data_IF_162998405332
#
_entry.id   IF_162998405332
#
_cell.length_a   1.000
_cell.length_b   1.000
_cell.length_c   1.000
_cell.angle_alpha   90.00
_cell.angle_beta   90.00
_cell.angle_gamma   90.00
#
_symmetry.space_group_name_H-M   'P 1'
#
loop_
_entity.id
_entity.type
_entity.pdbx_description
1 polymer ?
#
# COMPACT_ATOMS: atom_id res chain seq x y z
N UNK A 1 4.76 15.49 18.63
CA UNK A 1 5.52 15.04 17.40
C UNK A 1 4.96 13.89 16.28
N UNK A 2 4.48 12.70 16.78
CA UNK A 2 4.47 11.77 16.06
C UNK A 2 3.27 11.95 15.26
N UNK A 3 1.86 12.39 15.90
CA UNK A 3 1.26 12.40 14.82
C UNK A 3 1.21 13.66 13.84
N UNK A 4 1.99 14.64 13.89
CA UNK A 4 2.33 15.59 13.16
C UNK A 4 3.01 14.79 11.38
N UNK A 5 3.98 13.74 12.07
CA UNK A 5 4.67 13.27 10.80
C UNK A 5 3.70 12.22 10.19
N UNK A 6 3.51 11.37 11.36
CA UNK A 6 2.36 10.41 10.66
C UNK A 6 0.93 10.60 10.24
N UNK A 7 0.48 11.72 10.39
CA UNK A 7 -0.88 12.06 9.37
C UNK A 7 -0.45 12.06 7.90
N UNK A 8 0.29 13.09 8.00
CA UNK A 8 0.68 13.51 6.03
C UNK A 8 1.29 11.78 5.45
N UNK A 9 1.70 11.01 6.02
CA UNK A 9 2.10 9.86 5.46
C UNK A 9 1.29 9.17 5.18
N UNK A 10 0.53 8.75 5.74
CA UNK A 10 -0.78 8.01 6.01
C UNK A 10 -1.83 8.75 4.60
N UNK A 11 -1.93 9.98 4.88
CA UNK A 11 -2.92 11.16 3.17
C UNK A 11 -2.16 10.58 2.39
N UNK A 12 -0.93 10.44 2.46
CA UNK A 12 0.34 10.46 0.65
C UNK A 12 -0.62 9.07 0.43
N UNK A 13 -0.47 7.78 1.53
CA UNK A 13 -0.46 6.43 0.93
C UNK A 13 -1.88 6.62 0.57
N UNK A 14 -2.92 6.71 1.21
CA UNK A 14 -4.36 7.24 0.74
C UNK A 14 -4.36 7.64 -0.76
N UNK A 15 -3.25 8.68 -1.03
CA UNK A 15 -3.67 9.66 -2.41
C UNK A 15 -3.12 8.79 -3.49
N UNK A 16 -1.83 8.02 -3.23
CA UNK A 16 -1.07 6.66 -3.94
C UNK A 16 -1.96 6.04 -4.06
N UNK A 17 -3.06 5.11 -3.16
CA UNK A 17 -3.81 4.28 -3.73
C UNK A 17 -5.23 4.62 -4.84
N UNK A 18 -5.29 6.10 -4.81
CA UNK A 18 -6.59 6.72 -5.43
C UNK A 18 -5.93 7.09 -6.64
N UNK A 19 -4.89 7.39 -6.91
CA UNK A 19 -4.33 7.72 -8.32
C UNK A 19 -3.63 6.63 -8.90
N UNK A 20 -3.37 5.31 -7.97
CA UNK A 20 -2.79 4.34 -8.89
C UNK A 20 -3.63 3.64 -9.76
N UNK A 21 -3.35 3.44 -10.84
CA UNK A 21 -3.88 2.45 -12.34
C UNK A 21 -5.54 3.46 -12.02
N UNK A 22 -5.64 4.82 -11.97
CA UNK A 22 -6.64 5.38 -12.24
C UNK A 22 -6.76 6.53 -13.88
N UNK A 23 -6.86 6.33 -14.65
CA UNK A 23 -7.15 7.38 -15.68
C UNK A 23 -7.74 8.48 -15.56
N UNK A 24 -8.12 8.77 -14.29
CA UNK A 24 -9.08 10.08 -13.97
C UNK A 24 -7.84 11.31 -13.72
N UNK A 25 -6.46 10.68 -13.19
CA UNK A 25 -5.70 11.39 -13.58
C UNK A 25 -4.94 12.48 -14.36
N UNK A 26 -5.34 11.76 -15.73
CA UNK A 26 -4.75 12.85 -17.11
C UNK A 26 -6.19 13.78 -16.77
N UNK A 27 -7.14 13.84 -16.62
CA UNK A 27 -8.58 14.09 -16.81
C UNK A 27 -8.30 15.83 -15.69
N UNK A 28 -7.74 15.86 -14.71
CA UNK A 28 -7.86 16.23 -13.61
C UNK A 28 -7.31 16.25 -12.26
N UNK A 29 -7.96 16.89 -11.29
CA UNK A 29 -7.46 16.58 -9.83
C UNK A 29 -8.01 15.42 -9.34
N UNK A 30 -7.34 14.08 -8.80
CA UNK A 30 -7.72 13.33 -7.94
C UNK A 30 -7.40 13.34 -6.62
N UNK A 31 -8.28 13.48 -5.60
CA UNK A 31 -7.64 13.76 -4.71
C UNK A 31 -8.67 13.12 -3.48
N UNK A 32 -8.16 12.66 -2.47
CA UNK A 32 -9.03 11.97 -0.94
C UNK A 32 -10.10 12.53 -1.09
N UNK A 33 -11.49 11.87 -0.37
CA UNK A 33 -12.42 12.60 -0.15
C UNK A 33 -12.17 12.94 1.27
N UNK A 34 -12.59 13.90 1.40
CA UNK A 34 -12.97 14.88 2.63
C UNK A 34 -13.42 14.39 4.16
N UNK A 35 -14.67 13.17 3.89
CA UNK A 35 -14.62 12.47 4.85
C UNK A 35 -13.45 11.41 5.29
N UNK A 36 -12.48 10.75 4.49
CA UNK A 36 -11.69 9.71 4.26
C UNK A 36 -10.51 10.67 5.01
N UNK A 37 -10.00 12.37 4.85
CA UNK A 37 -9.24 12.92 5.17
C UNK A 37 -8.85 13.11 6.89
N UNK A 38 -10.68 13.40 6.89
CA UNK A 38 -10.83 13.59 8.60
C UNK A 38 -11.29 12.39 9.18
N UNK A 39 -11.48 11.23 8.37
CA UNK A 39 -11.04 9.84 9.25
C UNK A 39 -9.18 9.53 9.75
N UNK A 40 -8.72 9.99 8.58
CA UNK A 40 -7.44 9.95 8.69
C UNK A 40 -6.54 10.73 9.54
N UNK A 41 -7.07 12.12 9.89
CA UNK A 41 -6.71 12.36 11.57
C UNK A 41 -7.40 12.42 12.40
N UNK A 42 -8.46 11.82 12.78
CA UNK A 42 -8.78 11.32 14.24
C UNK A 42 -8.05 9.71 14.45
N UNK A 43 -7.88 8.95 13.28
CA UNK A 43 -8.00 7.65 14.24
C UNK A 43 -5.95 7.31 14.00
N UNK A 44 -4.99 8.28 12.81
CA UNK A 44 -3.93 7.74 12.78
C UNK A 44 -3.24 8.89 14.35
N UNK A 45 -2.94 7.76 15.41
CA UNK A 45 -3.07 8.16 16.94
C UNK A 45 -1.27 7.14 17.34
N UNK A 46 -1.34 5.88 16.81
CA UNK A 46 -0.49 5.18 17.15
C UNK A 46 0.38 4.32 15.62
N UNK A 47 1.70 4.09 15.83
CA UNK A 47 2.58 3.16 15.16
C UNK A 47 1.47 1.62 14.20
N UNK A 48 0.84 0.96 15.33
CA UNK A 48 -0.45 0.25 14.77
C UNK A 48 -1.46 0.77 13.98
N UNK A 49 -2.03 1.97 14.01
CA UNK A 49 -2.91 2.81 12.85
C UNK A 49 -2.37 3.11 11.52
N UNK A 50 -0.83 3.61 11.70
CA UNK A 50 0.05 3.69 11.08
C UNK A 50 0.03 2.57 9.76
N UNK A 51 0.58 1.32 10.87
CA UNK A 51 0.38 -0.04 9.88
C UNK A 51 -0.49 -0.13 9.21
N UNK A 52 -1.32 -0.29 9.81
CA UNK A 52 -2.95 -0.81 9.62
C UNK A 52 -3.58 0.12 8.83
N UNK A 53 -2.88 1.34 8.36
CA UNK A 53 -3.48 2.39 6.88
C UNK A 53 -2.69 1.68 6.04
N UNK A 54 -1.47 1.69 5.75
CA UNK A 54 -0.21 1.25 4.83
C UNK A 54 -1.03 0.46 4.29
N UNK A 55 -1.34 -1.19 5.61
CA UNK A 55 -1.80 -2.68 4.82
C UNK A 55 -2.48 -2.16 3.83
N UNK A 56 -3.69 -1.66 4.46
CA UNK A 56 -5.34 -1.00 3.79
C UNK A 56 -5.56 -0.32 2.14
N UNK A 57 -4.26 0.62 2.40
CA UNK A 57 -4.21 1.22 1.17
C UNK A 57 -3.40 0.34 -0.17
N UNK A 58 -2.08 -0.39 0.01
CA UNK A 58 -1.69 -1.35 -0.23
C UNK A 58 -2.24 -2.40 -1.02
N UNK A 59 -3.59 -2.54 -0.10
CA UNK A 59 -4.32 -4.20 -0.70
C UNK A 59 -4.96 -3.48 -1.62
N UNK A 60 -5.67 -1.92 -1.60
CA UNK A 60 -6.33 -1.43 -2.88
C UNK A 60 -5.41 -1.30 -4.19
N UNK A 61 -4.31 -0.68 -3.91
CA UNK A 61 -3.15 -0.59 -4.84
C UNK A 61 -2.84 -1.76 -5.90
N UNK A 62 -2.72 -2.97 -4.92
CA UNK A 62 -2.47 -4.66 -5.57
C UNK A 62 -3.76 -5.12 -5.98
N UNK A 63 -5.22 -4.60 -5.78
CA UNK A 63 -6.50 -5.34 -6.34
C UNK A 63 -6.59 -4.80 -7.99
N UNK A 64 -5.54 -3.34 -7.74
CA UNK A 64 -5.82 -2.54 -9.15
C UNK A 64 -5.05 -2.83 -10.28
N UNK A 65 -3.83 -3.59 -9.69
CA UNK A 65 -2.49 -3.84 -10.77
C UNK A 65 -2.95 -5.00 -11.44
N UNK A 66 -2.55 -4.50 -12.96
CA UNK A 66 -2.67 -5.52 -13.82
C UNK A 66 -1.83 -6.40 -14.22
N UNK A 67 -1.56 -7.62 -14.24
CA UNK A 67 -1.01 -8.71 -14.85
C UNK A 67 -0.26 -8.21 -16.10
N UNK A 68 -1.05 -7.44 -16.63
CA UNK A 68 -0.29 -7.50 -18.15
C UNK A 68 0.29 -6.16 -17.96
N UNK A 69 0.70 -5.87 -17.12
CA UNK A 69 1.80 -4.38 -16.75
C UNK A 69 3.26 -4.57 -16.94
N UNK A 70 3.88 -4.14 -17.75
CA UNK A 70 5.39 -4.28 -17.80
C UNK A 70 5.97 -3.89 -16.55
N UNK A 71 5.91 -3.45 -15.73
CA UNK A 71 6.07 -3.37 -14.45
C UNK A 71 5.67 -4.31 -13.31
N UNK A 72 4.82 -5.43 -13.84
CA UNK A 72 4.16 -5.96 -12.52
C UNK A 72 4.79 -6.72 -11.79
N UNK A 73 6.12 -7.40 -12.09
CA UNK A 73 6.98 -8.06 -11.36
C UNK A 73 7.87 -7.27 -10.28
N UNK A 74 8.52 -6.21 -11.21
CA UNK A 74 8.98 -5.33 -10.37
C UNK A 74 7.82 -4.50 -8.83
N UNK A 75 6.78 -4.58 -9.32
CA UNK A 75 5.80 -3.84 -8.42
C UNK A 75 5.30 -4.93 -7.36
N UNK A 76 5.23 -6.44 -7.96
CA UNK A 76 4.98 -7.56 -6.59
C UNK A 76 6.10 -7.26 -5.97
N UNK A 77 7.32 -7.25 -6.42
CA UNK A 77 8.37 -7.44 -5.50
C UNK A 77 8.49 -6.47 -4.45
N UNK A 78 7.67 -5.00 -5.01
CA UNK A 78 8.29 -3.81 -4.06
C UNK A 78 6.96 -4.23 -2.82
N UNK A 79 5.94 -4.28 -3.48
CA UNK A 79 4.68 -4.67 -2.02
C UNK A 79 4.82 -5.54 -1.21
N UNK A 80 5.56 -6.48 -1.44
CA UNK A 80 6.00 -7.78 -0.95
C UNK A 80 7.49 -7.08 0.19
N UNK A 81 8.22 -6.50 -0.20
CA UNK A 81 9.23 -5.89 0.82
C UNK A 81 8.70 -5.14 2.11
N UNK A 82 7.15 -3.83 1.17
CA UNK A 82 6.70 -3.01 2.45
C UNK A 82 6.10 -4.26 3.62
N UNK A 83 5.38 -4.83 2.62
CA UNK A 83 4.81 -5.55 3.48
C UNK A 83 4.96 -6.76 4.70
N UNK A 84 6.58 -6.61 4.57
CA UNK A 84 7.62 -7.31 5.34
C UNK A 84 7.61 -6.58 5.99
N UNK A 85 8.26 -5.50 5.56
CA UNK A 85 8.96 -4.65 6.49
C UNK A 85 7.86 -3.68 7.54
N UNK A 86 6.21 -4.20 7.46
CA UNK A 86 5.10 -3.17 7.67
C UNK A 86 4.78 -4.34 9.20
N UNK A 87 5.21 -5.78 9.03
CA UNK A 87 4.67 -7.24 9.23
C UNK A 87 6.19 -6.88 10.62
N UNK A 88 7.18 -7.09 10.15
CA UNK A 88 8.33 -6.88 11.24
C UNK A 88 8.34 -5.43 12.39
N UNK A 89 7.38 -4.61 11.93
CA UNK A 89 7.41 -3.17 12.94
C UNK A 89 6.18 -3.51 13.72
N UNK A 90 5.11 -4.35 13.06
CA UNK A 90 3.75 -4.64 13.56
C UNK A 90 4.50 -5.43 14.89
N UNK A 91 3.47 -5.01 16.24
CA UNK A 91 3.70 -5.92 17.73
C UNK A 91 2.82 -7.19 17.61
N UNK A 92 1.80 -7.46 16.14
CA UNK A 92 0.72 -7.98 15.87
C UNK A 92 1.11 -8.66 14.35
N UNK A 93 1.09 -9.97 15.01
CA UNK A 93 1.12 -11.14 13.49
C UNK A 93 -0.33 -11.16 12.88
N UNK A 94 -0.15 -10.73 12.03
CA UNK A 94 -0.92 -10.76 10.61
C UNK A 94 -0.35 -12.19 9.55
N UNK A 95 -1.71 -13.18 9.50
CA UNK A 95 -1.30 -14.21 8.92
C UNK A 95 -0.70 -13.86 7.47
N UNK A 96 0.49 -14.40 7.08
CA UNK A 96 1.40 -14.24 5.96
C UNK A 96 0.78 -13.94 4.70
N UNK A 97 0.59 -13.26 4.12
CA UNK A 97 0.12 -13.00 2.55
C UNK A 97 0.80 -13.59 1.49
N UNK A 98 -0.26 -14.90 1.64
CA UNK A 98 0.42 -15.66 0.05
C UNK A 98 0.58 -15.50 -0.95
N UNK A 99 1.66 -14.85 -1.72
CA UNK A 99 1.90 -14.45 -3.25
C UNK A 99 1.27 -15.73 -3.69
N UNK A 100 0.59 -15.46 -4.87
CA UNK A 100 -0.32 -16.24 -5.74
C UNK A 100 0.81 -17.34 -6.21
N UNK A 101 0.87 -18.56 -6.07
CA UNK A 101 2.12 -19.79 -6.43
C UNK A 101 2.50 -19.29 -7.61
N UNK A 102 2.33 -18.79 -8.70
CA UNK A 102 2.51 -18.46 -10.01
C UNK A 102 3.49 -17.86 -9.90
N UNK A 103 3.96 -16.77 -9.01
CA UNK A 103 4.79 -15.81 -9.01
C UNK A 103 6.11 -16.27 -7.80
N UNK A 104 6.02 -17.13 -7.25
CA UNK A 104 7.17 -17.67 -6.41
C UNK A 104 8.37 -18.32 -7.51
N UNK A 105 7.55 -18.85 -8.47
CA UNK A 105 8.37 -19.30 -9.67
C UNK A 105 9.07 -18.41 -10.01
N UNK A 106 8.76 -17.59 -11.01
CA UNK A 106 9.33 -16.21 -11.63
C UNK A 106 10.22 -15.62 -10.89
N UNK A 107 10.37 -15.04 -9.29
CA UNK A 107 11.16 -14.80 -8.81
C UNK A 107 12.09 -15.21 -8.28
N UNK A 108 12.25 -16.89 -8.31
CA UNK A 108 13.59 -17.39 -8.11
C UNK A 108 14.17 -17.95 -9.74
N UNK A 109 13.37 -17.54 -10.36
CA UNK A 109 14.22 -17.80 -12.10
C UNK A 109 14.91 -16.57 -12.32
N UNK A 110 14.49 -15.36 -11.52
CA UNK A 110 15.41 -13.62 -11.81
C UNK A 110 16.39 -14.01 -10.85
N UNK A 111 16.90 -14.63 -10.13
CA UNK A 111 17.91 -14.18 -9.15
C UNK A 111 19.15 -15.62 -9.63
N UNK A 112 18.67 -15.72 -10.52
CA UNK A 112 20.22 -16.75 -11.65
C UNK A 112 20.85 -15.99 -12.05
#
# INVERSE_FOLDING_TARGET
MFRFCAIPQVMAMATLAEVYNNPKVFKGIVKIRKGLASKLMLYTNDMNAVIKSFKRFMSIMIEKTNPNDPHFTQLQYQFNQIFQLLDSNSAVITPEFKIHKHYENTLMAELK
#
